data_IF_081275995294
#
_entry.id   IF_081275995294
#
_cell.length_a   1.000
_cell.length_b   1.000
_cell.length_c   1.000
_cell.angle_alpha   90.00
_cell.angle_beta   90.00
_cell.angle_gamma   90.00
#
_symmetry.space_group_name_H-M   'P 1'
#
loop_
_entity.id
_entity.type
_entity.pdbx_description
1 polymer ?
#
# COMPACT_ATOMS: atom_id res chain seq x y z
N UNK A 1 -24.09 18.66 -21.41
CA UNK A 1 -23.62 17.61 -22.05
C UNK A 1 -24.41 17.61 -23.37
N UNK A 2 -23.63 17.96 -24.26
CA UNK A 2 -23.98 18.04 -25.89
C UNK A 2 -24.94 17.00 -26.65
N UNK A 3 -24.98 15.72 -26.14
CA UNK A 3 -25.88 14.53 -27.04
C UNK A 3 -24.74 13.88 -27.66
N UNK A 4 -23.64 13.93 -27.72
CA UNK A 4 -22.14 13.51 -28.34
C UNK A 4 -21.79 11.80 -27.96
N UNK A 5 -21.64 11.20 -28.92
CA UNK A 5 -21.64 10.02 -28.59
C UNK A 5 -20.22 9.59 -29.01
N UNK A 6 -19.31 9.21 -27.90
CA UNK A 6 -17.81 8.99 -27.39
C UNK A 6 -17.96 7.29 -27.92
N UNK A 7 -17.16 6.93 -28.74
CA UNK A 7 -16.65 5.60 -28.41
C UNK A 7 -16.16 5.12 -27.48
N UNK A 8 -15.78 4.30 -26.74
CA UNK A 8 -15.47 3.92 -25.39
C UNK A 8 -14.89 2.49 -25.70
N UNK A 9 -14.09 1.84 -25.09
CA UNK A 9 -13.31 0.18 -24.80
C UNK A 9 -14.54 0.11 -23.40
N UNK A 10 -14.97 -0.87 -23.28
CA UNK A 10 -15.84 -1.47 -22.32
C UNK A 10 -15.45 -3.10 -22.17
N UNK A 11 -14.90 -3.34 -21.09
CA UNK A 11 -14.78 -4.84 -20.42
C UNK A 11 -15.69 -5.31 -19.71
N UNK A 12 -16.00 -6.90 -19.90
CA UNK A 12 -17.40 -7.30 -19.07
C UNK A 12 -16.78 -8.44 -18.26
N UNK A 13 -16.75 -7.97 -17.22
CA UNK A 13 -16.07 -8.78 -15.55
C UNK A 13 -17.21 -9.54 -14.54
N UNK A 14 -17.58 -10.42 -14.80
CA UNK A 14 -18.20 -11.12 -14.15
C UNK A 14 -19.85 -10.54 -13.98
N UNK A 15 -20.64 -10.28 -15.75
CA UNK A 15 -21.60 -10.14 -16.00
C UNK A 15 -21.60 -8.24 -15.87
N UNK A 16 -20.64 -8.24 -15.23
CA UNK A 16 -20.42 -5.76 -14.94
C UNK A 16 -19.80 -5.82 -16.47
N UNK A 17 -20.27 -4.24 -16.88
CA UNK A 17 -19.47 -3.50 -17.43
C UNK A 17 -18.68 -2.78 -17.28
N UNK A 18 -17.15 -2.53 -16.93
CA UNK A 18 -16.35 -1.72 -16.71
C UNK A 18 -15.43 -0.96 -18.00
N UNK A 19 -15.62 0.59 -17.54
CA UNK A 19 -14.46 1.41 -18.79
C UNK A 19 -13.91 1.90 -17.64
N UNK A 20 -12.25 2.55 -18.29
CA UNK A 20 -11.20 2.71 -18.21
C UNK A 20 -11.55 4.23 -17.87
N UNK A 21 -11.72 4.65 -16.17
CA UNK A 21 -11.98 6.13 -15.56
C UNK A 21 -11.31 6.71 -16.78
N UNK A 22 -9.65 7.36 -17.44
CA UNK A 22 -9.20 8.15 -17.82
C UNK A 22 -10.13 8.17 -19.33
N UNK A 23 -10.87 7.35 -19.73
CA UNK A 23 -11.63 7.07 -20.98
C UNK A 23 -12.58 8.14 -20.88
N UNK A 24 -13.00 7.80 -19.58
CA UNK A 24 -14.03 8.50 -19.39
C UNK A 24 -13.55 10.19 -19.41
N UNK A 25 -12.83 10.42 -18.57
CA UNK A 25 -12.37 11.50 -18.54
C UNK A 25 -11.62 12.31 -19.31
N UNK A 26 -11.20 11.43 -20.44
CA UNK A 26 -11.14 11.77 -22.04
C UNK A 26 -12.75 12.83 -22.74
N UNK A 27 -13.41 11.39 -22.42
CA UNK A 27 -14.78 12.17 -23.27
C UNK A 27 -14.61 12.76 -22.58
N UNK A 28 -15.28 13.41 -21.14
CA UNK A 28 -15.70 14.78 -20.54
C UNK A 28 -15.30 15.89 -20.70
N UNK A 29 -13.64 15.97 -20.75
CA UNK A 29 -12.72 16.83 -20.55
C UNK A 29 -12.57 17.05 -19.34
N UNK A 30 -12.73 16.31 -18.44
CA UNK A 30 -12.15 16.03 -16.95
C UNK A 30 -11.25 15.92 -16.99
N UNK A 31 -9.94 16.29 -15.84
CA UNK A 31 -8.21 15.95 -15.64
C UNK A 31 -8.92 14.64 -14.29
N UNK A 32 -8.01 13.45 -14.97
CA UNK A 32 -8.28 12.11 -14.07
C UNK A 32 -7.08 11.98 -13.94
N UNK A 33 -5.91 11.60 -13.01
CA UNK A 33 -4.80 11.54 -12.74
C UNK A 33 -4.34 10.73 -11.35
N UNK A 34 -3.27 9.96 -11.38
CA UNK A 34 -2.92 9.41 -10.16
C UNK A 34 -2.37 10.52 -9.32
N UNK A 35 -2.49 10.76 -7.96
CA UNK A 35 -1.43 11.47 -7.09
C UNK A 35 -2.49 10.64 -5.53
N UNK A 36 -1.24 10.01 -4.94
CA UNK A 36 -1.92 9.18 -4.30
C UNK A 36 -3.36 8.41 -4.00
N UNK A 37 -3.51 8.05 -5.27
CA UNK A 37 -4.76 7.75 -5.53
C UNK A 37 -5.34 8.17 -6.60
N UNK A 38 -6.89 7.71 -7.41
CA UNK A 38 -7.33 8.26 -8.15
C UNK A 38 -7.89 9.31 -8.41
N UNK A 39 -7.33 10.23 -8.63
CA UNK A 39 -8.16 11.98 -8.59
C UNK A 39 -8.79 12.19 -9.86
N UNK A 40 -9.80 13.17 -9.69
CA UNK A 40 -11.05 13.46 -10.66
C UNK A 40 -11.21 14.46 -10.56
N UNK A 41 -10.41 15.76 -11.47
CA UNK A 41 -10.58 17.42 -11.12
C UNK A 41 -11.51 17.56 -12.48
N UNK A 42 -12.94 18.02 -11.95
CA UNK A 42 -13.81 18.05 -12.85
C UNK A 42 -13.50 19.95 -13.45
N UNK A 43 -13.03 20.78 -12.99
CA UNK A 43 -12.63 22.14 -12.90
C UNK A 43 -11.09 22.10 -14.03
N UNK A 44 -10.28 21.70 -14.18
CA UNK A 44 -9.53 20.77 -15.66
C UNK A 44 -9.68 20.85 -16.25
N UNK A 45 -9.16 20.20 -17.80
CA UNK A 45 -9.14 19.98 -19.19
C UNK A 45 -8.31 18.79 -18.40
N UNK A 46 -8.95 17.72 -19.45
CA UNK A 46 -7.87 16.15 -19.24
C UNK A 46 -6.33 16.58 -20.02
N UNK A 47 -5.44 16.09 -18.88
CA UNK A 47 -4.10 16.03 -18.99
C UNK A 47 -3.23 14.44 -18.43
N UNK A 48 -4.77 13.99 -18.06
CA UNK A 48 -3.79 12.77 -17.65
C UNK A 48 -2.44 12.61 -16.50
N UNK A 49 -2.08 13.91 -16.34
CA UNK A 49 -1.05 14.67 -15.24
C UNK A 49 -1.67 15.03 -14.35
N UNK A 50 -1.03 15.23 -13.39
CA UNK A 50 -1.56 15.80 -11.92
C UNK A 50 -1.01 17.71 -12.61
N UNK A 51 -2.09 18.85 -11.90
CA UNK A 51 -1.96 19.80 -11.93
C UNK A 51 -0.45 20.31 -11.21
N UNK A 52 0.55 21.17 -12.37
CA UNK A 52 1.71 21.82 -11.67
C UNK A 52 1.22 22.38 -10.40
N UNK A 53 1.23 21.75 -9.54
CA UNK A 53 1.28 22.74 -8.16
C UNK A 53 1.84 23.93 -8.10
N UNK A 54 1.78 25.37 -8.30
CA UNK A 54 3.23 26.39 -8.15
C UNK A 54 3.10 26.66 -6.22
N UNK A 55 4.07 26.12 -5.40
CA UNK A 55 4.39 26.23 -4.13
C UNK A 55 3.66 27.41 -3.51
N UNK A 56 3.18 26.83 -2.20
CA UNK A 56 2.48 27.83 -1.29
C UNK A 56 1.18 27.77 -0.91
N UNK A 57 0.57 26.45 -1.14
CA UNK A 57 -0.23 26.58 0.22
C UNK A 57 -0.37 25.12 1.35
N UNK A 58 0.20 25.17 2.23
CA UNK A 58 -0.47 24.28 3.32
C UNK A 58 -1.70 23.69 3.04
N UNK A 59 -2.09 22.57 3.19
CA UNK A 59 -3.21 21.74 2.92
C UNK A 59 -2.86 21.14 4.08
N UNK A 60 -4.13 21.15 4.97
CA UNK A 60 -4.15 20.32 6.52
C UNK A 60 -4.89 18.77 6.21
N UNK A 61 -3.70 17.95 6.59
CA UNK A 61 -3.74 16.56 6.43
C UNK A 61 -2.66 16.10 5.12
N UNK A 62 -1.78 16.69 4.95
CA UNK A 62 -0.89 16.50 3.92
C UNK A 62 -0.30 15.53 4.23
N UNK A 63 -0.08 13.91 3.63
CA UNK A 63 0.47 12.88 4.50
C UNK A 63 2.06 13.11 4.08
N UNK A 64 3.02 13.10 4.58
CA UNK A 64 4.55 13.10 4.95
C UNK A 64 4.80 13.00 3.40
N UNK A 65 5.91 13.81 2.93
CA UNK A 65 6.48 14.13 2.05
C UNK A 65 6.55 11.98 1.13
N UNK A 66 6.32 12.09 -0.09
CA UNK A 66 6.28 10.98 -0.80
C UNK A 66 7.39 9.94 -0.96
N UNK A 67 8.41 10.88 -0.19
CA UNK A 67 10.25 10.49 -0.42
C UNK A 67 10.44 9.83 0.79
N UNK A 68 10.13 10.18 2.25
CA UNK A 68 10.51 9.68 3.39
C UNK A 68 9.44 8.19 3.70
N UNK A 69 8.30 8.12 3.58
CA UNK A 69 7.83 6.55 3.25
C UNK A 69 8.12 5.32 2.10
N UNK A 70 8.79 5.90 0.95
CA UNK A 70 9.61 4.95 -0.32
C UNK A 70 10.47 4.91 0.21
N UNK A 71 11.54 5.68 0.63
CA UNK A 71 12.51 5.24 1.56
C UNK A 71 13.12 3.82 2.23
N UNK A 72 11.44 4.65 3.62
CA UNK A 72 11.41 3.17 4.55
C UNK A 72 11.25 2.02 3.94
N UNK A 73 10.08 2.07 3.06
CA UNK A 73 9.73 0.83 2.51
C UNK A 73 10.96 -0.08 1.34
N UNK A 74 11.19 0.73 0.87
CA UNK A 74 12.77 0.33 0.21
C UNK A 74 13.54 -0.49 1.41
N UNK A 75 13.91 0.10 2.19
CA UNK A 75 14.96 -0.13 3.23
C UNK A 75 14.23 -1.57 3.75
N UNK A 76 13.29 -1.73 4.19
CA UNK A 76 12.29 -3.14 4.89
C UNK A 76 12.42 -4.07 3.93
N UNK A 77 12.39 -3.65 1.90
CA UNK A 77 12.49 -4.75 1.47
C UNK A 77 14.28 -5.42 1.40
N UNK A 78 15.29 -4.33 1.08
CA UNK A 78 16.02 -4.99 0.59
C UNK A 78 17.02 -5.74 2.27
N UNK A 79 16.26 -5.41 3.24
CA UNK A 79 16.80 -5.66 4.45
C UNK A 79 15.94 -7.28 4.49
N UNK A 80 14.60 -7.65 3.91
CA UNK A 80 14.38 -8.54 3.35
C UNK A 80 15.14 -9.49 2.65
N UNK A 81 15.39 -8.94 1.46
CA UNK A 81 15.78 -9.70 0.65
C UNK A 81 17.67 -10.09 1.07
N UNK A 82 17.97 -9.06 1.81
CA UNK A 82 19.90 -9.76 2.17
C UNK A 82 19.31 -10.51 3.24
N UNK A 83 18.09 -10.52 3.89
CA UNK A 83 18.19 -11.79 5.09
C UNK A 83 17.79 -13.17 4.44
N UNK A 84 17.24 -12.69 3.10
CA UNK A 84 16.95 -14.50 1.96
C UNK A 84 18.45 -15.02 1.65
N UNK A 85 19.14 -13.99 1.23
CA UNK A 85 20.24 -14.09 0.38
C UNK A 85 21.06 -15.01 1.76
N UNK A 86 21.32 -14.03 2.84
CA UNK A 86 21.69 -14.95 3.49
C UNK A 86 21.39 -16.35 4.13
N UNK A 87 20.10 -16.91 4.03
CA UNK A 87 19.65 -18.21 4.06
C UNK A 87 19.85 -18.80 2.55
N UNK A 88 20.17 -18.20 1.46
CA UNK A 88 20.33 -19.17 0.82
C UNK A 88 19.04 -18.43 -0.35
N UNK A 89 18.41 -18.03 -0.24
CA UNK A 89 16.83 -18.32 -1.23
C UNK A 89 17.26 -16.72 -2.20
N UNK A 90 16.55 -16.58 -3.16
CA UNK A 90 16.41 -15.98 -4.05
C UNK A 90 15.49 -14.94 -3.48
N UNK A 91 16.11 -13.18 -4.11
CA UNK A 91 15.19 -11.99 -3.77
C UNK A 91 13.84 -12.18 -4.37
N UNK A 92 13.09 -11.41 -3.11
CA UNK A 92 11.72 -11.21 -3.85
C UNK A 92 11.72 -10.26 -5.04
N UNK A 93 10.82 -10.08 -5.53
CA UNK A 93 10.39 -8.64 -6.57
C UNK A 93 9.84 -8.06 -6.05
N UNK A 94 9.73 -6.50 -6.26
CA UNK A 94 8.58 -5.28 -6.00
C UNK A 94 7.39 -6.07 -6.96
N UNK A 95 6.16 -6.51 -5.87
CA UNK A 95 5.15 -6.18 -7.06
C UNK A 95 3.89 -4.90 -6.66
N UNK A 96 3.72 -4.03 -7.77
CA UNK A 96 3.06 -3.03 -7.20
C UNK A 96 1.88 -2.96 -6.60
N UNK A 97 1.04 -4.04 -6.66
CA UNK A 97 -0.27 -4.12 -6.05
C UNK A 97 -0.24 -4.66 -4.77
N UNK A 98 0.52 -5.86 -4.45
CA UNK A 98 1.08 -5.98 -3.01
C UNK A 98 2.00 -4.86 -2.27
N UNK A 99 2.38 -4.02 -3.13
CA UNK A 99 2.77 -2.33 -2.87
C UNK A 99 1.58 -1.56 -2.03
N UNK A 100 0.19 -1.67 -2.48
CA UNK A 100 -1.01 -1.38 -2.76
C UNK A 100 -1.41 -1.86 -1.60
N UNK A 101 -1.48 -2.52 -1.64
CA UNK A 101 -2.41 -4.11 -0.24
C UNK A 101 -1.51 -3.83 0.97
N UNK A 102 -0.56 -3.67 1.37
CA UNK A 102 0.47 -3.74 2.26
C UNK A 102 -0.09 -1.98 2.56
N UNK A 103 -0.12 -1.03 1.75
CA UNK A 103 0.01 0.43 2.45
C UNK A 103 -1.80 0.06 2.92
N UNK A 104 -2.64 -0.34 1.95
CA UNK A 104 -3.82 -0.01 2.61
C UNK A 104 -3.98 -1.29 4.02
N UNK A 105 -3.41 -1.55 4.27
CA UNK A 105 -3.09 -2.65 5.50
C UNK A 105 -2.87 -1.67 6.95
N UNK A 106 -1.37 -0.82 6.53
CA UNK A 106 -1.00 0.03 7.29
C UNK A 106 -1.90 1.16 7.71
N UNK A 107 -2.64 2.18 6.54
CA UNK A 107 -3.41 2.93 6.66
C UNK A 107 -4.65 2.70 7.47
N UNK A 108 -5.09 0.88 7.57
CA UNK A 108 -6.68 0.97 8.37
C UNK A 108 -5.59 0.60 9.68
N UNK A 109 -4.98 0.08 9.84
CA UNK A 109 -4.01 0.04 11.26
C UNK A 109 -3.60 1.40 12.09
N UNK A 110 -3.17 1.91 11.13
CA UNK A 110 -3.19 3.85 11.66
C UNK A 110 -4.51 4.28 11.70
N UNK A 111 -4.98 4.42 11.09
CA UNK A 111 -7.16 5.40 11.18
C UNK A 111 -7.46 4.82 12.31
N UNK A 112 -7.33 3.60 12.70
CA UNK A 112 -8.00 3.17 13.80
C UNK A 112 -7.75 2.38 14.84
N UNK A 113 -6.08 2.76 15.10
CA UNK A 113 -5.28 2.13 16.25
C UNK A 113 -5.99 0.66 16.31
N UNK A 114 -6.62 -0.44 15.06
CA UNK A 114 -6.67 -1.87 15.30
C UNK A 114 -5.17 -2.09 14.60
N UNK A 115 -4.52 -3.19 15.93
CA UNK A 115 -3.64 -3.90 15.35
C UNK A 115 -4.19 -5.00 15.21
N UNK A 116 -4.22 -5.34 14.25
CA UNK A 116 -4.76 -7.19 13.90
C UNK A 116 -4.85 -7.58 12.15
N UNK A 117 -4.76 -8.21 11.96
CA UNK A 117 -4.34 -9.56 10.92
C UNK A 117 -6.47 -9.29 10.05
N UNK A 118 -6.97 -8.72 11.09
CA UNK A 118 -8.47 -8.60 10.79
C UNK A 118 -8.71 -7.00 10.36
N UNK A 119 -9.72 -6.80 9.53
CA UNK A 119 -9.52 -5.61 8.74
C UNK A 119 -10.60 -5.28 10.02
N UNK A 120 -10.80 -3.51 9.83
CA UNK A 120 -11.49 -2.79 10.69
C UNK A 120 -13.46 -3.27 10.55
N UNK A 121 -13.91 -3.69 9.27
CA UNK A 121 -15.04 -4.44 9.50
C UNK A 121 -15.09 -6.02 9.72
N UNK A 122 -14.28 -6.13 10.12
CA UNK A 122 -14.31 -7.90 10.43
C UNK A 122 -13.96 -8.97 9.73
N UNK A 123 -13.54 -8.48 8.56
CA UNK A 123 -12.83 -9.38 7.15
C UNK A 123 -11.93 -9.95 7.34
N UNK A 124 -10.97 -10.42 6.90
CA UNK A 124 -10.14 -11.31 6.41
C UNK A 124 -8.64 -10.36 6.06
N UNK A 125 -7.93 -10.12 6.32
CA UNK A 125 -6.39 -9.63 5.70
C UNK A 125 -6.66 -9.53 4.08
N UNK A 126 -6.86 -10.67 3.32
CA UNK A 126 -6.79 -11.45 2.13
C UNK A 126 -8.14 -10.93 1.35
N UNK A 127 -9.33 -10.40 1.86
CA UNK A 127 -10.12 -9.25 1.22
C UNK A 127 -9.72 -8.25 0.32
N UNK A 128 -8.38 -7.45 0.89
CA UNK A 128 -7.46 -6.29 0.80
C UNK A 128 -7.01 -7.13 -0.82
N UNK A 129 -7.21 -8.38 -1.54
CA UNK A 129 -7.36 -8.28 -2.80
C UNK A 129 -8.05 -9.64 -3.28
N UNK A 130 -7.55 -9.79 -4.50
CA UNK A 130 -8.39 -10.89 -5.17
C UNK A 130 -7.91 -12.06 -4.50
N UNK A 131 -6.19 -12.06 -4.20
CA UNK A 131 -5.58 -13.48 -4.36
C UNK A 131 -5.32 -13.62 -3.09
N UNK A 132 -6.09 -14.95 -2.82
CA UNK A 132 -5.60 -15.85 -1.23
C UNK A 132 -4.46 -16.06 -0.63
N UNK A 133 -3.34 -16.16 -1.71
CA UNK A 133 -2.58 -16.97 -1.75
C UNK A 133 -1.18 -15.61 -0.69
N UNK A 134 -1.68 -14.71 -0.55
CA UNK A 134 -0.39 -13.99 0.64
C UNK A 134 -0.41 -14.42 1.86
N UNK A 135 0.68 -13.70 2.35
CA UNK A 135 1.09 -13.75 3.92
C UNK A 135 1.25 -12.26 3.79
N UNK A 136 0.83 -12.12 5.64
CA UNK A 136 1.28 -10.78 5.88
C UNK A 136 2.17 -11.15 7.11
N UNK A 137 2.95 -9.66 7.26
CA UNK A 137 3.76 -9.84 8.56
C UNK A 137 3.45 -8.15 8.53
N UNK A 138 3.01 -7.99 10.36
CA UNK A 138 2.65 -6.82 10.53
C UNK A 138 3.32 -6.65 11.85
N UNK A 139 3.20 -4.78 12.17
CA UNK A 139 4.39 -4.69 13.42
C UNK A 139 4.37 -3.15 13.70
N UNK A 140 4.22 -2.94 15.28
CA UNK A 140 3.75 -1.64 15.73
C UNK A 140 5.18 -1.27 16.01
N UNK A 141 5.70 -0.38 16.06
CA UNK A 141 6.65 0.19 16.22
C UNK A 141 6.61 1.84 17.01
N UNK A 142 6.72 1.89 18.38
CA UNK A 142 6.41 3.09 19.45
C UNK A 142 7.77 4.38 18.32
N UNK A 143 7.07 5.04 18.01
CA UNK A 143 7.76 6.41 17.36
C UNK A 143 9.51 6.48 17.99
N UNK A 144 8.81 6.68 20.06
CA UNK A 144 10.34 6.82 20.95
C UNK A 144 11.53 6.35 20.25
N UNK A 145 11.32 5.17 19.83
CA UNK A 145 12.06 4.29 19.57
C UNK A 145 13.18 4.41 17.84
N UNK A 146 11.92 5.52 17.48
CA UNK A 146 13.01 5.49 16.15
C UNK A 146 13.62 7.21 16.19
N UNK A 147 14.66 7.36 15.99
CA UNK A 147 15.56 8.89 15.65
C UNK A 147 15.40 8.91 14.64
N UNK A 148 15.78 8.33 13.59
CA UNK A 148 15.98 8.40 12.21
C UNK A 148 14.69 7.79 11.26
N UNK A 149 13.59 7.65 11.28
CA UNK A 149 12.77 7.41 10.33
C UNK A 149 12.93 6.40 9.17
N UNK A 150 13.91 7.08 8.33
CA UNK A 150 14.41 6.35 7.05
C UNK A 150 15.32 5.42 7.13
N UNK A 151 16.36 5.46 8.63
CA UNK A 151 17.40 4.55 8.76
C UNK A 151 16.90 3.47 9.38
N UNK A 152 16.09 3.96 10.88
CA UNK A 152 16.34 2.99 11.87
C UNK A 152 15.07 2.06 11.71
N UNK A 153 13.90 2.45 11.20
CA UNK A 153 12.34 1.81 11.13
C UNK A 153 12.52 0.80 10.08
N UNK A 154 13.21 0.30 9.07
CA UNK A 154 13.33 -0.87 8.30
C UNK A 154 14.06 -1.77 9.04
N UNK A 155 15.59 -1.17 9.90
CA UNK A 155 15.92 -2.04 10.58
C UNK A 155 14.94 -2.32 11.61
N UNK A 156 15.04 -1.68 12.64
CA UNK A 156 13.96 -2.30 13.49
C UNK A 156 12.69 -3.34 13.09
N UNK A 157 11.56 -3.26 12.17
CA UNK A 157 10.76 -3.91 11.93
C UNK A 157 11.50 -5.06 11.39
N UNK A 158 12.62 -5.40 10.54
CA UNK A 158 12.90 -6.81 9.79
C UNK A 158 13.48 -7.59 11.00
N UNK A 159 14.34 -6.85 11.78
CA UNK A 159 14.96 -7.56 13.30
C UNK A 159 13.83 -7.79 14.12
N UNK A 160 12.82 -7.36 14.48
CA UNK A 160 11.94 -8.00 15.62
C UNK A 160 10.57 -8.94 14.24
N UNK A 161 10.51 -8.69 13.09
CA UNK A 161 10.62 -9.59 12.38
C UNK A 161 10.83 -11.27 12.71
N UNK A 162 12.00 -11.29 12.60
CA UNK A 162 13.43 -12.24 12.28
C UNK A 162 13.33 -12.69 13.70
N UNK A 163 13.02 -12.21 14.62
CA UNK A 163 13.49 -12.82 16.06
C UNK A 163 11.81 -13.78 16.21
N UNK A 164 10.72 -13.27 15.59
CA UNK A 164 9.67 -14.02 15.65
C UNK A 164 9.54 -15.08 14.48
N UNK A 165 9.58 -16.32 15.41
CA UNK A 165 9.56 -18.10 14.13
C UNK A 165 8.16 -17.72 12.97
N UNK A 166 7.05 -17.32 13.79
CA UNK A 166 6.06 -17.24 12.89
C UNK A 166 6.72 -15.82 11.60
N UNK A 167 6.59 -14.71 11.99
CA UNK A 167 7.24 -13.96 10.88
C UNK A 167 8.35 -14.05 10.14
N UNK A 168 9.06 -14.82 10.99
CA UNK A 168 10.80 -15.03 9.99
C UNK A 168 10.04 -16.15 8.89
N UNK A 169 9.45 -17.07 9.42
CA UNK A 169 8.95 -18.21 8.34
C UNK A 169 8.32 -17.48 7.13
N UNK A 170 7.70 -16.28 7.52
CA UNK A 170 6.52 -15.64 6.19
C UNK A 170 7.82 -15.27 5.02
N UNK A 171 9.29 -14.36 5.67
CA UNK A 171 10.23 -13.75 5.39
C UNK A 171 11.22 -14.93 4.39
N UNK A 172 11.22 -16.18 4.59
CA UNK A 172 12.18 -17.28 4.53
C UNK A 172 11.45 -18.12 3.82
N UNK A 173 9.95 -18.28 3.42
CA UNK A 173 9.52 -19.31 2.72
C UNK A 173 9.98 -19.24 0.74
N UNK A 174 10.29 -20.31 0.72
CA UNK A 174 10.90 -20.47 -0.68
C UNK A 174 9.94 -20.19 -1.48
N UNK A 175 8.64 -20.93 -1.29
CA UNK A 175 7.21 -20.49 -2.10
C UNK A 175 6.81 -19.16 -2.89
N UNK A 176 8.13 -17.93 -1.86
CA UNK A 176 7.03 -16.52 -2.07
C UNK A 176 8.00 -16.20 -3.46
N UNK A 177 7.46 -15.38 -4.35
CA UNK A 177 8.31 -15.02 -5.42
C UNK A 177 8.54 -13.26 -5.19
N UNK A 178 6.94 -12.25 -5.02
CA UNK A 178 6.70 -11.10 -4.55
C UNK A 178 6.99 -10.45 -3.01
N UNK A 179 7.09 -9.14 -3.12
CA UNK A 179 6.76 -8.70 -1.56
C UNK A 179 6.02 -7.32 -2.14
N UNK A 180 5.52 -6.74 -1.00
CA UNK A 180 5.17 -5.40 -1.16
C UNK A 180 5.15 -4.73 0.68
N UNK A 181 5.31 -3.68 0.40
CA UNK A 181 5.62 -3.24 2.16
C UNK A 181 4.84 -1.48 1.91
N UNK A 182 3.88 -1.76 3.17
CA UNK A 182 3.19 -0.74 3.65
C UNK A 182 3.52 0.16 5.12
N UNK A 183 3.89 1.25 5.07
CA UNK A 183 4.33 2.30 6.45
C UNK A 183 3.11 3.25 6.66
N UNK A 184 2.91 3.30 7.67
CA UNK A 184 2.13 4.29 8.02
C UNK A 184 2.29 5.32 9.48
N UNK A 185 2.10 6.18 9.90
CA UNK A 185 2.06 6.79 11.18
C UNK A 185 0.38 6.99 11.98
N UNK A 186 0.26 6.47 13.26
CA UNK A 186 -0.53 6.09 13.44
C UNK A 186 -0.40 6.38 15.47
N UNK A 187 -1.27 5.74 16.14
CA UNK A 187 -1.22 5.59 17.26
C UNK A 187 -1.40 4.20 17.74
N UNK A 188 -0.50 4.11 18.56
CA UNK A 188 -0.72 2.54 19.31
C UNK A 188 -1.27 2.37 20.00
N UNK A 189 -2.27 0.81 19.88
CA UNK A 189 -3.43 0.48 20.81
C UNK A 189 -2.91 0.34 22.20
N UNK A 190 -2.14 0.09 22.44
CA UNK A 190 -1.51 -0.72 23.80
C UNK A 190 -1.59 0.29 24.20
N UNK A 191 -0.25 1.59 24.25
CA UNK A 191 -0.30 2.82 25.35
C UNK A 191 -0.98 4.22 24.97
N UNK A 192 -1.57 4.04 23.68
CA UNK A 192 -1.88 5.65 23.02
C UNK A 192 -0.76 6.38 22.82
N UNK A 193 0.53 6.15 22.21
CA UNK A 193 1.14 6.97 22.36
C UNK A 193 1.70 6.92 20.77
N UNK A 194 2.47 8.00 19.88
CA UNK A 194 2.51 7.86 18.41
C UNK A 194 3.38 6.69 18.19
N UNK A 195 3.00 5.86 17.13
CA UNK A 195 3.66 4.78 16.45
C UNK A 195 3.86 4.78 15.45
N UNK A 196 4.29 3.64 14.57
CA UNK A 196 4.46 3.30 12.99
C UNK A 196 4.02 1.88 12.72
N UNK A 197 3.00 1.77 12.09
CA UNK A 197 2.39 0.71 11.20
C UNK A 197 3.31 0.30 10.14
N UNK A 198 4.24 -0.88 10.61
CA UNK A 198 4.54 -1.25 9.09
C UNK A 198 4.40 -2.77 8.69
N UNK A 199 4.41 -3.25 7.37
CA UNK A 199 3.00 -4.41 6.86
C UNK A 199 4.10 -4.91 5.83
N UNK A 200 4.32 -6.26 5.34
CA UNK A 200 4.88 -6.97 5.15
C UNK A 200 3.66 -7.94 4.07
N UNK A 201 3.94 -7.67 3.09
CA UNK A 201 3.20 -8.74 2.33
C UNK A 201 3.49 -9.56 1.18
N UNK A 202 3.87 -10.81 1.28
CA UNK A 202 3.84 -11.75 0.59
C UNK A 202 3.12 -12.66 -0.48
N UNK A 203 3.79 -12.65 -1.64
CA UNK A 203 2.93 -13.72 -2.75
C UNK A 203 3.57 -14.65 -2.80
N UNK A 204 2.84 -16.12 -3.09
CA UNK A 204 3.43 -17.39 -3.53
C UNK A 204 3.24 -17.55 -5.20
N UNK A 205 4.58 -17.67 -5.34
CA UNK A 205 5.15 -17.76 -6.71
C UNK A 205 3.94 -19.08 -7.64
N UNK A 206 3.61 -18.40 -8.86
CA UNK A 206 2.99 -18.90 -9.62
C UNK A 206 1.25 -18.33 -9.31
N UNK A 207 1.21 -17.02 -9.12
CA UNK A 207 0.07 -16.04 -8.49
C UNK A 207 -0.01 -14.90 -8.64
N UNK A 208 -1.33 -14.46 -9.40
CA UNK A 208 -1.41 -12.94 -9.57
C UNK A 208 -1.98 -12.38 -8.49
N UNK A 209 -1.99 -11.15 -8.58
CA UNK A 209 -3.05 -10.21 -7.69
C UNK A 209 -3.38 -9.34 -8.80
N UNK A 210 -4.70 -8.81 -9.29
CA UNK A 210 -5.51 -8.38 -10.29
C UNK A 210 -6.04 -7.22 -10.06
N UNK A 211 -6.72 -6.62 -8.53
CA UNK A 211 -6.99 -5.59 -7.97
C UNK A 211 -6.59 -5.12 -6.18
N UNK A 212 -6.72 -4.47 -5.87
CA UNK A 212 -6.67 -4.13 -4.39
C UNK A 212 -7.96 -3.22 -3.91
N UNK A 213 -8.18 -3.45 -2.99
CA UNK A 213 -9.24 -2.77 -2.09
C UNK A 213 -8.76 -1.59 -1.56
N UNK A 214 -10.14 -0.56 -1.35
CA UNK A 214 -9.58 0.57 -0.46
C UNK A 214 -9.63 0.53 0.83
N UNK A 215 -8.87 1.38 1.62
CA UNK A 215 -8.69 1.39 3.36
C UNK A 215 -9.95 1.59 3.76
N UNK A 216 -10.42 0.82 4.37
CA UNK A 216 -11.74 0.67 5.03
C UNK A 216 -11.55 1.47 6.69
N UNK A 217 -11.42 3.10 6.26
CA UNK A 217 -11.10 4.01 7.65
C UNK A 217 -12.86 4.64 7.80
N UNK A 218 -13.31 4.32 9.00
CA UNK A 218 -14.14 5.12 9.65
C UNK A 218 -13.66 6.40 9.38
N UNK A 219 -14.96 6.78 8.73
CA UNK A 219 -15.16 8.47 8.85
C UNK A 219 -16.18 9.12 10.48
#
# INVERSE_FOLDING_TARGET
MDGRQVPMAAYRIAGNNYVKLRDIGKALDVNVYWQNGVQIDSTAPYTGNPPTILDDVPVPGAASPAGETDMIRQDIIDRTNALRKDNGLPALETDPLLMAAAQVRADEMAATSIYSHIRPDGTRRTTVTDCPYTTENIHCIASGRVEDPERDLGQIAVEEWESSQDHRSGMLDKTRSSIGVGVAKGISPVNGEPCWYCVQWFLRDGYEITWVDEPLIQR
#
